data_IF_968219290111
#
_entry.id   IF_968219290111
#
_cell.length_a   1.000
_cell.length_b   1.000
_cell.length_c   1.000
_cell.angle_alpha   90.00
_cell.angle_beta   90.00
_cell.angle_gamma   90.00
#
_symmetry.space_group_name_H-M   'P 1'
#
loop_
_entity.id
_entity.type
_entity.pdbx_description
1 polymer ?
#
# COMPACT_ATOMS: atom_id res chain seq x y z
N UNK A 1 -7.82 -2.08 -3.96
CA UNK A 1 -6.76 -2.50 -4.02
C UNK A 1 -6.33 -3.91 -3.21
N UNK A 2 -6.35 -4.75 -2.93
CA UNK A 2 -6.14 -5.87 -1.94
C UNK A 2 -4.92 -5.87 -1.30
N UNK A 3 -4.53 -5.80 -0.01
CA UNK A 3 -3.53 -6.33 0.74
C UNK A 3 -2.12 -7.11 0.29
N UNK A 4 -2.62 -7.89 -0.65
CA UNK A 4 -1.69 -9.37 -0.78
C UNK A 4 -0.71 -8.69 -1.67
N UNK A 5 -1.91 -8.00 -3.02
CA UNK A 5 -1.33 -6.96 -4.40
C UNK A 5 -0.25 -5.91 -3.74
N UNK A 6 -0.46 -5.42 -2.89
CA UNK A 6 0.44 -4.07 -2.31
C UNK A 6 1.59 -4.61 -1.74
N UNK A 7 1.55 -6.16 -1.24
CA UNK A 7 2.92 -6.94 -0.64
C UNK A 7 3.59 -7.31 -1.96
N UNK A 8 2.88 -7.73 -2.52
CA UNK A 8 3.47 -8.55 -3.57
C UNK A 8 4.55 -7.28 -4.42
N UNK A 9 3.58 -5.91 -4.53
CA UNK A 9 4.16 -4.88 -5.48
C UNK A 9 5.14 -5.06 -5.02
N UNK A 10 5.52 -4.78 -3.12
CA UNK A 10 6.45 -3.65 -2.62
C UNK A 10 8.04 -4.47 -2.28
N UNK A 11 7.52 -6.06 -2.28
CA UNK A 11 8.42 -7.27 -2.36
C UNK A 11 9.54 -6.98 -3.60
N UNK A 12 8.38 -6.91 -4.39
CA UNK A 12 8.99 -7.20 -6.37
C UNK A 12 10.03 -6.70 -6.75
N UNK A 13 10.15 -5.42 -5.95
CA UNK A 13 10.99 -4.05 -6.47
C UNK A 13 12.09 -4.25 -5.47
N UNK A 14 13.48 -4.87 -6.24
CA UNK A 14 15.00 -4.69 -5.68
C UNK A 14 15.44 -3.79 -4.31
N UNK A 15 14.88 -2.83 -5.39
CA UNK A 15 15.68 -1.77 -4.05
C UNK A 15 14.66 -1.53 -2.37
N UNK A 16 13.22 -2.00 -2.44
CA UNK A 16 13.09 -2.66 -1.74
C UNK A 16 13.08 -3.93 -0.32
N UNK A 17 14.31 -4.59 -1.11
CA UNK A 17 14.40 -5.96 -0.57
C UNK A 17 15.01 -5.59 0.90
N UNK A 18 14.85 -6.45 2.06
CA UNK A 18 15.12 -5.85 3.46
C UNK A 18 14.31 -4.43 3.86
N UNK A 19 13.62 -4.18 2.93
CA UNK A 19 12.80 -2.74 3.80
C UNK A 19 11.70 -3.51 4.86
N UNK A 20 11.10 -2.40 5.47
CA UNK A 20 10.53 -2.59 6.72
C UNK A 20 8.94 -1.95 6.72
N UNK A 21 8.47 -2.44 7.49
CA UNK A 21 7.04 -1.78 7.33
C UNK A 21 6.59 -0.29 7.30
N UNK A 22 7.35 0.92 7.56
CA UNK A 22 7.11 2.27 7.22
C UNK A 22 7.42 2.40 5.79
N UNK A 23 8.39 1.64 5.25
CA UNK A 23 8.52 1.51 3.45
C UNK A 23 7.62 1.10 2.69
N UNK A 24 7.03 0.48 3.57
CA UNK A 24 5.73 -0.50 2.30
C UNK A 24 4.55 0.60 2.77
N UNK A 25 4.44 1.32 3.86
CA UNK A 25 3.10 2.31 3.92
C UNK A 25 3.60 3.16 2.45
N UNK A 26 5.05 4.20 2.66
CA UNK A 26 5.46 4.56 1.56
C UNK A 26 4.68 4.56 0.64
N UNK A 27 5.22 3.14 -0.04
CA UNK A 27 5.13 2.57 -1.33
C UNK A 27 3.32 2.50 -1.59
N UNK A 28 2.81 1.54 -0.40
CA UNK A 28 0.97 2.16 -0.81
C UNK A 28 0.90 3.22 -1.11
N UNK A 29 1.51 4.31 -0.36
CA UNK A 29 0.54 5.65 -0.67
C UNK A 29 1.25 6.31 -1.79
N UNK A 30 2.36 5.94 -2.52
CA UNK A 30 2.76 6.24 -3.50
C UNK A 30 1.98 5.32 -4.63
N UNK A 31 1.46 4.17 -4.53
CA UNK A 31 0.75 3.29 -5.63
C UNK A 31 -0.56 4.28 -5.77
N UNK A 32 -1.47 3.98 -4.66
CA UNK A 32 -2.38 4.97 -4.64
C UNK A 32 -2.57 6.42 -5.26
N UNK A 33 -1.43 7.42 -4.77
CA UNK A 33 -1.49 8.86 -5.44
C UNK A 33 -1.11 9.07 -6.82
N UNK A 34 -0.19 7.71 -7.85
CA UNK A 34 -0.10 7.49 -9.07
C UNK A 34 -1.83 7.46 -9.69
N UNK A 35 -2.69 6.36 -9.54
CA UNK A 35 -3.93 6.13 -9.37
C UNK A 35 -4.53 7.42 -9.50
N UNK A 36 -4.58 8.26 -8.56
CA UNK A 36 -5.27 9.29 -8.27
C UNK A 36 -5.09 10.18 -9.69
N UNK A 37 -3.42 10.91 -10.00
CA UNK A 37 -3.15 11.12 -10.59
C UNK A 37 -3.70 11.21 -12.20
N UNK A 38 -4.19 10.37 -12.78
CA UNK A 38 -4.54 9.80 -13.77
C UNK A 38 -5.94 9.41 -13.89
N UNK A 39 -6.56 9.44 -12.95
CA UNK A 39 -7.99 9.91 -12.97
C UNK A 39 -8.16 11.60 -12.93
N UNK A 40 -9.57 11.86 -13.88
CA UNK A 40 -10.09 13.09 -14.05
C UNK A 40 -11.66 13.31 -13.51
N UNK A 41 -12.23 12.02 -12.90
CA UNK A 41 -13.64 12.59 -12.62
C UNK A 41 -13.56 12.53 -10.54
N UNK A 42 -13.96 13.16 -10.48
CA UNK A 42 -13.81 13.89 -9.39
C UNK A 42 -14.88 12.80 -8.20
N UNK A 43 -15.64 12.69 -8.78
CA UNK A 43 -16.44 11.10 -8.03
C UNK A 43 -15.51 10.52 -7.67
N UNK A 44 -15.00 9.46 -9.19
CA UNK A 44 -13.78 8.81 -8.82
C UNK A 44 -12.72 8.86 -8.05
N UNK A 45 -12.27 10.30 -8.33
CA UNK A 45 -10.89 10.51 -7.01
C UNK A 45 -11.43 10.23 -5.70
N UNK A 46 -12.61 10.47 -5.28
CA UNK A 46 -13.09 10.51 -4.01
C UNK A 46 -13.44 9.70 -3.73
N UNK A 47 -13.54 8.03 -4.45
CA UNK A 47 -13.50 6.81 -4.03
C UNK A 47 -12.92 6.45 -4.44
N UNK A 48 -11.49 7.06 -4.39
CA UNK A 48 -9.82 6.28 -4.51
C UNK A 48 -9.77 6.89 -2.90
N UNK A 49 -10.17 7.75 -2.51
CA UNK A 49 -9.28 8.34 -1.72
C UNK A 49 -10.11 7.77 0.07
N UNK A 50 -11.07 7.47 -0.72
CA UNK A 50 -11.78 6.85 0.61
C UNK A 50 -10.67 5.40 0.50
N UNK A 51 -11.10 4.32 -0.30
CA UNK A 51 -10.28 3.59 -0.20
C UNK A 51 -8.59 3.62 0.27
N UNK A 52 -8.14 4.54 -0.07
CA UNK A 52 -6.57 4.74 0.69
C UNK A 52 -6.65 5.04 1.78
N UNK A 53 -7.56 5.60 2.33
CA UNK A 53 -7.81 5.94 3.73
C UNK A 53 -8.40 4.53 4.53
N UNK A 54 -9.23 4.32 4.11
CA UNK A 54 -9.36 2.65 4.48
C UNK A 54 -8.36 1.70 4.53
N UNK A 55 -7.20 1.73 3.78
CA UNK A 55 -6.50 0.72 3.55
C UNK A 55 -5.04 0.96 4.78
N UNK A 56 -4.66 2.12 4.32
CA UNK A 56 -3.82 2.92 5.94
C UNK A 56 -4.50 2.60 7.31
N UNK A 57 -5.69 2.76 7.48
CA UNK A 57 -6.79 2.12 8.87
C UNK A 57 -6.34 1.21 8.98
N UNK A 58 -6.31 0.57 8.51
CA UNK A 58 -6.37 -1.43 8.15
C UNK A 58 -4.87 -1.34 8.37
N UNK A 59 -3.72 -1.35 8.01
CA UNK A 59 -2.58 -1.26 7.73
C UNK A 59 -1.87 -0.84 8.96
N UNK A 60 -2.51 0.26 9.56
CA UNK A 60 -2.03 0.94 11.30
C UNK A 60 -2.45 -0.09 12.04
N UNK A 61 -4.09 -0.41 12.35
CA UNK A 61 -4.41 -1.37 12.96
C UNK A 61 -3.50 -2.71 13.56
N UNK A 62 -3.00 -3.23 11.70
CA UNK A 62 -2.47 -4.69 11.56
C UNK A 62 -1.55 -4.36 11.71
N UNK A 63 -0.43 -3.66 12.20
CA UNK A 63 0.98 -3.19 11.97
C UNK A 63 1.60 -4.60 12.48
N UNK A 64 1.05 -5.30 12.98
CA UNK A 64 2.25 -6.75 13.18
C UNK A 64 2.17 -7.60 12.69
N UNK A 65 0.83 -7.86 12.04
CA UNK A 65 0.18 -9.19 10.86
C UNK A 65 0.86 -8.76 9.16
N UNK A 66 0.96 -7.15 9.27
CA UNK A 66 1.94 -6.75 7.92
C UNK A 66 3.57 -6.83 8.22
N UNK A 67 4.07 -6.67 9.22
CA UNK A 67 5.26 -6.89 9.67
C UNK A 67 5.54 -8.48 8.89
N UNK A 68 5.12 -9.21 9.87
CA UNK A 68 5.17 -10.65 9.69
C UNK A 68 5.16 -11.24 8.69
N UNK A 69 3.95 -10.46 7.68
CA UNK A 69 4.16 -11.23 6.40
C UNK A 69 5.25 -10.00 6.04
N UNK A 70 5.17 -9.44 5.94
CA UNK A 70 6.51 -8.73 4.75
C UNK A 70 7.58 -9.67 5.25
N UNK A 71 8.03 -10.23 6.77
CA UNK A 71 9.42 -11.18 7.29
C UNK A 71 8.81 -12.29 6.08
N UNK A 72 8.08 -12.88 6.02
CA UNK A 72 8.24 -14.42 6.02
C UNK A 72 7.98 -14.44 4.23
N UNK A 73 7.68 -12.97 3.80
CA UNK A 73 8.27 -12.99 2.20
C UNK A 73 9.46 -13.29 1.46
N UNK A 74 10.83 -13.54 2.29
CA UNK A 74 12.13 -12.74 2.26
C UNK A 74 12.16 -14.71 1.79
#
# INVERSE_FOLDING_TARGET
MPIKDLIDSFESDEKNKGRRYREFLYHCFMKFEEQIKKIKSKKIINKYETMRNNTFSYLIHNEKEITLKLSRSR
#
